data_IF_611853958710
#
_entry.id   IF_611853958710
#
_cell.length_a   1.000
_cell.length_b   1.000
_cell.length_c   1.000
_cell.angle_alpha   90.00
_cell.angle_beta   90.00
_cell.angle_gamma   90.00
#
_symmetry.space_group_name_H-M   'P 1'
#
loop_
_entity.id
_entity.type
_entity.pdbx_description
1 polymer ?
#
# COMPACT_ATOMS: atom_id res chain seq x y z
N UNK A 1 29.37 -15.18 -13.14
CA UNK A 1 29.73 -13.98 -13.90
C UNK A 1 29.77 -12.86 -13.22
N UNK A 2 31.07 -12.57 -12.48
CA UNK A 2 30.97 -10.87 -12.04
C UNK A 2 30.55 -10.20 -12.69
N UNK A 3 29.42 -9.22 -13.03
CA UNK A 3 29.38 -7.81 -13.58
C UNK A 3 30.46 -6.75 -13.07
N UNK A 4 31.17 -6.67 -13.49
CA UNK A 4 32.43 -5.06 -13.12
C UNK A 4 31.31 -3.89 -12.98
N UNK A 5 31.82 -2.73 -11.90
CA UNK A 5 30.85 -1.74 -11.83
C UNK A 5 30.55 -1.18 -12.84
N UNK A 6 29.65 -0.70 -13.56
CA UNK A 6 29.24 -0.19 -14.83
C UNK A 6 29.98 0.95 -14.88
N UNK A 7 31.42 0.83 -15.50
CA UNK A 7 32.14 2.33 -15.24
C UNK A 7 31.01 3.29 -16.52
N UNK A 8 29.92 3.38 -17.07
CA UNK A 8 29.10 4.03 -17.56
C UNK A 8 27.65 4.12 -17.13
N UNK A 9 27.33 5.65 -17.24
CA UNK A 9 26.07 6.07 -16.66
C UNK A 9 24.97 4.84 -17.30
N UNK A 10 23.85 4.78 -16.95
CA UNK A 10 22.97 3.96 -17.39
C UNK A 10 21.71 5.03 -18.39
N UNK A 11 21.55 5.09 -19.35
CA UNK A 11 20.82 5.65 -20.31
C UNK A 11 19.85 5.25 -20.88
N UNK A 12 18.74 5.61 -20.76
CA UNK A 12 17.61 5.47 -21.88
C UNK A 12 18.05 5.23 -23.11
N UNK A 13 19.23 5.92 -23.83
CA UNK A 13 19.49 5.97 -25.51
C UNK A 13 20.07 4.97 -25.45
N UNK A 14 20.81 3.81 -24.38
CA UNK A 14 21.64 2.43 -24.51
C UNK A 14 20.37 1.56 -24.71
N UNK A 15 19.56 1.48 -23.89
CA UNK A 15 18.25 1.04 -24.06
C UNK A 15 17.33 0.72 -25.60
N UNK A 16 16.99 1.87 -25.83
CA UNK A 16 16.38 2.03 -27.12
C UNK A 16 16.91 1.55 -28.08
N UNK A 17 18.51 1.63 -27.97
CA UNK A 17 19.16 1.07 -29.25
C UNK A 17 18.88 -0.76 -29.12
N UNK A 18 18.22 -1.09 -28.42
CA UNK A 18 18.22 -3.00 -28.22
C UNK A 18 17.44 -3.24 -29.12
N UNK A 19 16.67 -2.42 -29.47
CA UNK A 19 15.73 -2.27 -31.37
C UNK A 19 16.61 -3.10 -32.56
N UNK A 20 17.79 -2.54 -32.40
CA UNK A 20 18.59 -2.77 -33.60
C UNK A 20 18.62 -4.80 -33.11
N UNK A 21 18.74 -4.92 -32.17
CA UNK A 21 18.95 -6.51 -31.71
C UNK A 21 17.77 -7.57 -31.13
N UNK A 22 16.69 -6.60 -31.15
CA UNK A 22 15.26 -7.75 -30.68
C UNK A 22 14.28 -6.78 -31.43
N UNK A 23 12.80 -7.56 -31.07
CA UNK A 23 11.86 -7.38 -31.72
C UNK A 23 11.34 -6.19 -31.15
N UNK A 24 11.39 -6.32 -29.95
CA UNK A 24 10.69 -5.47 -28.95
C UNK A 24 12.08 -4.49 -28.67
N UNK A 25 11.92 -2.81 -28.16
CA UNK A 25 13.02 -2.17 -27.32
C UNK A 25 12.61 -2.77 -25.82
N UNK A 26 13.77 -2.65 -25.09
CA UNK A 26 13.91 -2.62 -23.81
C UNK A 26 13.52 -2.05 -23.66
N UNK A 27 12.90 -1.37 -22.20
CA UNK A 27 12.97 -0.54 -20.64
C UNK A 27 13.22 -0.67 -19.89
N UNK A 28 14.12 -0.28 -19.18
CA UNK A 28 14.98 -0.64 -17.72
C UNK A 28 13.86 -0.15 -16.64
N UNK A 29 13.60 -0.57 -15.96
CA UNK A 29 12.29 -0.01 -14.35
C UNK A 29 12.83 -0.30 -13.30
N UNK A 30 12.95 1.00 -12.78
CA UNK A 30 14.21 0.80 -11.43
C UNK A 30 13.13 1.27 -10.12
N UNK A 31 13.13 -0.05 -9.32
CA UNK A 31 12.23 -0.11 -8.21
C UNK A 31 12.63 -0.22 -7.11
N UNK A 32 11.98 -0.03 -5.72
CA UNK A 32 12.66 0.40 -4.42
C UNK A 32 12.92 -1.14 -4.01
N UNK A 33 12.25 -1.95 -4.19
CA UNK A 33 12.76 -3.45 -3.91
C UNK A 33 12.00 -4.61 -4.54
N UNK A 34 12.48 -5.84 -4.38
CA UNK A 34 11.78 -7.14 -5.00
C UNK A 34 10.80 -7.36 -5.41
N UNK A 35 9.83 -6.62 -3.49
CA UNK A 35 8.80 -6.71 -3.46
C UNK A 35 7.91 -5.65 -4.30
N UNK A 36 8.39 -4.66 -4.94
CA UNK A 36 7.96 -3.49 -5.77
C UNK A 36 7.47 -4.35 -7.23
N UNK A 37 8.47 -5.06 -7.36
CA UNK A 37 8.35 -5.79 -8.79
C UNK A 37 7.26 -6.52 -9.09
N UNK A 38 6.40 -7.10 -8.07
CA UNK A 38 4.75 -7.92 -8.49
C UNK A 38 4.00 -6.48 -8.81
N UNK A 39 4.13 -5.45 -8.76
CA UNK A 39 3.15 -4.59 -8.66
C UNK A 39 3.31 -3.87 -9.71
N UNK A 40 4.40 -3.84 -10.19
CA UNK A 40 5.11 -3.08 -11.56
C UNK A 40 4.91 -4.07 -12.80
N UNK A 41 5.29 -5.35 -12.72
CA UNK A 41 4.69 -6.33 -13.48
C UNK A 41 3.95 -6.42 -14.37
N UNK A 42 2.69 -6.17 -13.37
CA UNK A 42 1.27 -6.36 -13.37
C UNK A 42 1.15 -4.99 -14.02
N UNK A 43 0.87 -3.68 -13.43
CA UNK A 43 0.88 -2.35 -14.32
C UNK A 43 1.23 -2.68 -15.45
N UNK A 44 2.50 -3.14 -15.66
CA UNK A 44 3.27 -2.78 -17.32
C UNK A 44 2.83 -4.12 -17.82
N UNK A 45 2.19 -5.08 -17.73
CA UNK A 45 1.59 -6.33 -18.25
C UNK A 45 1.22 -5.81 -19.97
N UNK A 46 0.47 -5.11 -19.67
CA UNK A 46 -0.66 -4.51 -21.12
C UNK A 46 -0.06 -3.97 -22.12
N UNK A 47 1.56 -3.56 -21.56
CA UNK A 47 2.39 -2.98 -22.47
C UNK A 47 4.06 -3.98 -22.98
N UNK A 48 3.65 -4.96 -22.65
CA UNK A 48 4.35 -6.13 -22.89
C UNK A 48 4.15 -6.79 -24.55
N UNK A 49 3.42 -6.52 -25.42
CA UNK A 49 3.17 -6.40 -26.81
C UNK A 49 4.37 -5.62 -27.69
N UNK A 50 4.23 -4.61 -27.21
CA UNK A 50 5.36 -3.60 -28.11
C UNK A 50 6.78 -2.94 -27.26
N UNK A 51 6.76 -3.65 -25.76
CA UNK A 51 8.23 -2.85 -24.95
C UNK A 51 8.76 -4.80 -24.27
N UNK A 52 9.84 -4.81 -23.69
CA UNK A 52 10.43 -5.33 -23.12
C UNK A 52 10.97 -4.64 -21.49
N UNK A 53 10.06 -5.02 -20.81
CA UNK A 53 10.27 -4.71 -19.36
C UNK A 53 11.70 -4.92 -18.44
N UNK A 54 12.02 -4.39 -18.47
CA UNK A 54 13.14 -5.11 -17.24
C UNK A 54 13.45 -4.87 -15.94
N UNK A 55 12.83 -5.31 -14.73
CA UNK A 55 13.24 -4.47 -13.65
C UNK A 55 14.32 -4.78 -12.51
N UNK A 56 14.87 -3.95 -11.78
CA UNK A 56 15.94 -3.58 -11.51
C UNK A 56 15.54 -2.79 -9.94
N UNK A 57 16.26 -3.29 -9.06
CA UNK A 57 16.56 -2.99 -7.63
C UNK A 57 17.76 -2.49 -7.45
N UNK A 58 17.76 -1.40 -6.57
CA UNK A 58 19.51 -0.42 -6.65
C UNK A 58 20.19 -1.37 -5.92
N UNK A 59 19.67 -2.66 -5.27
CA UNK A 59 20.30 -3.00 -4.31
C UNK A 59 21.17 -4.17 -5.01
N UNK A 60 20.68 -4.65 -5.86
CA UNK A 60 21.08 -5.70 -6.86
C UNK A 60 22.36 -5.87 -7.48
N UNK A 61 22.67 -3.88 -7.14
CA UNK A 61 24.43 -3.60 -8.12
C UNK A 61 24.95 -2.88 -7.19
N UNK A 62 26.38 -3.04 -7.18
CA UNK A 62 27.19 -2.14 -6.26
C UNK A 62 27.87 -0.95 -7.25
N UNK A 63 27.07 0.27 -6.96
CA UNK A 63 28.20 1.24 -7.66
C UNK A 63 29.38 1.96 -7.19
N UNK A 64 29.57 3.33 -7.69
CA UNK A 64 31.32 3.86 -7.24
C UNK A 64 30.96 4.57 -5.62
N UNK A 65 29.97 4.43 -5.08
CA UNK A 65 30.02 4.66 -3.73
C UNK A 65 29.92 3.32 -2.67
N UNK A 66 29.96 2.05 -2.79
CA UNK A 66 29.91 1.43 -2.41
C UNK A 66 28.79 0.57 -1.69
N UNK A 67 27.67 1.45 -1.54
CA UNK A 67 26.32 1.29 -1.14
C UNK A 67 25.23 0.73 -1.27
N UNK A 68 25.03 -0.28 -1.17
CA UNK A 68 23.87 -1.18 -1.11
C UNK A 68 22.88 -1.04 -0.47
N UNK A 69 21.65 -0.46 -0.78
CA UNK A 69 20.30 -0.68 0.11
C UNK A 69 19.43 -0.11 -0.41
N UNK A 70 17.61 -0.59 -0.52
CA UNK A 70 16.73 -0.47 -0.36
C UNK A 70 15.86 0.87 -0.21
N UNK A 71 15.09 0.95 -1.40
CA UNK A 71 13.85 2.25 -0.90
C UNK A 71 14.39 3.26 -2.13
N UNK A 72 13.17 4.14 -2.35
CA UNK A 72 13.39 5.47 -3.42
C UNK A 72 14.28 6.52 -2.96
N UNK A 73 15.19 6.45 -1.89
CA UNK A 73 16.57 7.29 -1.04
C UNK A 73 17.40 6.74 -2.36
N UNK A 74 17.81 5.30 -2.17
CA UNK A 74 19.02 5.07 -3.25
C UNK A 74 18.75 5.82 -4.52
N UNK A 75 17.75 5.20 -5.39
CA UNK A 75 17.00 5.40 -6.58
C UNK A 75 17.78 6.75 -6.91
N UNK A 76 17.19 7.60 -6.02
CA UNK A 76 16.94 9.37 -6.07
C UNK A 76 18.38 9.89 -5.62
N UNK A 77 19.15 9.16 -5.08
CA UNK A 77 20.91 9.53 -4.81
C UNK A 77 21.23 8.92 -6.33
N UNK A 78 21.40 7.92 -7.35
CA UNK A 78 21.52 7.52 -8.34
C UNK A 78 21.06 8.02 -9.38
N UNK A 79 20.07 9.18 -9.26
CA UNK A 79 19.92 10.05 -10.14
C UNK A 79 20.29 11.38 -9.89
N UNK A 80 20.76 11.89 -8.79
CA UNK A 80 21.28 13.24 -8.06
C UNK A 80 22.46 13.40 -8.94
N UNK A 81 23.70 12.00 -8.97
CA UNK A 81 25.20 11.75 -9.55
C UNK A 81 24.88 11.59 -11.28
N UNK A 82 23.96 11.35 -11.43
CA UNK A 82 24.21 10.80 -12.97
C UNK A 82 24.48 9.38 -13.33
N UNK A 83 24.71 8.76 -12.61
CA UNK A 83 24.90 6.93 -12.75
C UNK A 83 23.76 6.69 -13.25
N UNK A 84 21.95 7.12 -13.00
CA UNK A 84 21.11 6.78 -14.28
C UNK A 84 20.22 7.90 -14.27
N UNK A 85 20.04 7.53 -15.94
CA UNK A 85 19.41 9.03 -16.70
C UNK A 85 18.27 8.78 -17.36
N UNK A 86 16.97 9.41 -16.70
CA UNK A 86 15.93 8.33 -17.17
C UNK A 86 15.26 8.80 -18.53
N UNK A 87 14.80 8.04 -18.71
CA UNK A 87 14.16 8.50 -20.55
C UNK A 87 12.91 7.35 -20.81
N UNK A 88 12.51 7.54 -21.90
CA UNK A 88 11.00 6.18 -22.43
C UNK A 88 12.09 4.91 -22.41
N UNK A 89 12.75 4.49 -22.07
CA UNK A 89 13.64 3.33 -21.96
C UNK A 89 14.51 3.23 -20.68
N UNK A 90 14.20 3.98 -19.80
CA UNK A 90 14.95 3.67 -18.47
C UNK A 90 13.86 4.67 -17.95
N UNK A 91 13.19 3.93 -16.66
CA UNK A 91 11.99 4.69 -16.17
C UNK A 91 12.27 4.17 -14.21
N UNK A 92 11.33 5.01 -13.34
CA UNK A 92 11.80 4.62 -11.96
C UNK A 92 10.14 4.58 -11.80
N UNK A 93 9.44 3.60 -11.33
CA UNK A 93 8.04 3.21 -10.83
C UNK A 93 8.72 3.16 -8.35
N UNK A 94 7.98 3.97 -8.48
CA UNK A 94 8.30 4.32 -7.12
C UNK A 94 6.89 4.38 -5.63
N UNK A 95 7.17 4.16 -4.56
CA UNK A 95 5.73 4.35 -3.35
C UNK A 95 5.87 5.82 -3.22
N UNK A 96 4.56 5.98 -2.96
CA UNK A 96 4.55 7.86 -3.20
C UNK A 96 5.28 8.20 -1.46
N UNK A 97 4.83 7.37 -0.78
CA UNK A 97 4.96 7.42 1.11
C UNK A 97 3.46 8.78 1.10
N UNK A 98 4.39 9.81 1.77
CA UNK A 98 2.97 11.01 2.14
C UNK A 98 3.20 12.10 0.96
N UNK A 99 4.21 12.08 0.12
CA UNK A 99 4.87 13.04 -0.75
C UNK A 99 3.72 13.73 -1.23
N UNK A 100 2.72 12.45 -2.09
CA UNK A 100 1.80 13.09 -2.71
C UNK A 100 0.36 14.25 -2.05
N UNK A 101 0.31 14.13 -1.10
CA UNK A 101 -0.44 14.22 -0.08
C UNK A 101 0.50 15.48 0.68
N UNK A 102 1.20 15.39 0.86
CA UNK A 102 1.79 16.92 1.62
C UNK A 102 2.65 17.81 0.13
N UNK A 103 2.61 17.41 -0.80
CA UNK A 103 2.91 18.49 -2.24
C UNK A 103 4.31 18.59 -2.12
N UNK A 104 4.34 16.95 -2.03
CA UNK A 104 6.42 16.97 -1.77
C UNK A 104 6.95 18.31 -0.87
N UNK A 105 6.25 18.77 -0.08
CA UNK A 105 6.81 20.07 0.35
C UNK A 105 8.01 19.62 1.25
N UNK A 106 9.31 20.25 1.53
CA UNK A 106 10.01 20.24 2.43
C UNK A 106 10.74 19.07 2.72
N UNK A 107 10.09 18.14 1.79
CA UNK A 107 11.11 16.46 2.15
C UNK A 107 12.20 16.66 1.04
N UNK A 108 13.19 16.94 1.71
CA UNK A 108 14.79 16.89 1.02
C UNK A 108 14.73 15.43 0.06
N UNK A 109 14.86 15.42 -0.94
CA UNK A 109 14.95 14.17 -1.73
C UNK A 109 13.81 13.53 -3.07
N UNK A 110 12.97 14.34 -2.38
CA UNK A 110 11.11 13.70 -3.35
C UNK A 110 10.95 15.22 -4.59
N UNK A 111 11.45 15.53 -5.00
CA UNK A 111 11.15 16.32 -5.53
C UNK A 111 11.49 15.72 -7.24
N UNK A 112 12.66 14.53 -6.98
CA UNK A 112 12.60 13.74 -8.22
C UNK A 112 11.11 12.52 -8.08
N UNK A 113 10.25 12.66 -7.12
CA UNK A 113 8.95 11.97 -7.80
C UNK A 113 8.09 12.52 -8.94
N UNK A 114 8.23 14.12 -8.86
CA UNK A 114 7.88 15.03 -10.14
C UNK A 114 8.54 14.82 -11.20
N UNK A 115 9.86 13.73 -11.68
CA UNK A 115 10.77 14.19 -12.51
C UNK A 115 10.05 13.90 -13.91
N UNK A 116 10.54 13.47 -14.67
CA UNK A 116 10.03 12.90 -15.74
C UNK A 116 10.37 11.23 -16.09
N UNK A 117 9.39 10.70 -16.89
CA UNK A 117 9.55 9.25 -16.45
C UNK A 117 9.65 8.50 -15.17
N UNK A 118 9.34 9.16 -14.15
CA UNK A 118 8.76 8.87 -12.91
C UNK A 118 7.56 8.48 -12.81
N UNK A 119 6.78 6.98 -12.08
CA UNK A 119 5.68 6.73 -11.98
C UNK A 119 5.80 6.33 -10.31
N UNK A 120 4.52 7.03 -9.80
CA UNK A 120 4.51 6.18 -8.67
C UNK A 120 2.93 5.69 -8.33
N UNK A 121 2.96 5.43 -7.12
CA UNK A 121 1.58 4.91 -6.61
C UNK A 121 0.49 5.45 -6.43
N UNK A 122 0.41 7.10 -6.05
CA UNK A 122 -0.18 8.06 -5.74
C UNK A 122 -0.71 7.58 -4.55
N UNK A 123 -1.05 6.48 -3.94
CA UNK A 123 -1.14 6.15 -2.47
C UNK A 123 -0.12 5.91 -1.95
N UNK A 124 0.29 5.44 -0.44
CA UNK A 124 1.20 5.80 0.32
C UNK A 124 2.11 4.64 -0.21
N UNK A 125 1.63 3.30 -0.49
CA UNK A 125 2.65 2.05 -1.07
C UNK A 125 2.06 1.40 -2.03
N UNK A 126 2.80 0.16 -2.31
CA UNK A 126 2.13 -1.30 -3.03
C UNK A 126 0.97 -1.72 -2.09
N UNK A 127 1.25 -1.65 -0.70
CA UNK A 127 0.12 -2.51 0.43
C UNK A 127 -0.81 -1.88 0.35
N UNK A 128 -1.36 -0.45 0.16
CA UNK A 128 -2.77 -0.05 0.23
C UNK A 128 -3.39 -0.55 -1.68
N UNK A 129 -2.43 -0.21 -2.48
CA UNK A 129 -2.91 -0.90 -3.69
C UNK A 129 -3.64 -2.34 -3.65
N UNK A 130 -2.73 -3.43 -3.21
CA UNK A 130 -2.92 -5.02 -2.60
C UNK A 130 -4.23 -4.99 -2.28
N UNK A 131 -4.24 -4.71 -0.90
CA UNK A 131 -5.41 -4.73 0.39
C UNK A 131 -6.42 -3.16 0.53
N UNK A 132 -6.74 -2.67 -0.98
CA UNK A 132 -7.53 -1.77 -1.70
C UNK A 132 -9.06 -2.82 -1.39
N UNK A 133 -10.12 -1.65 -1.08
CA UNK A 133 -11.44 -1.99 -0.95
C UNK A 133 -12.21 -2.49 -1.63
N UNK A 134 -12.04 -2.17 -3.08
CA UNK A 134 -12.69 -2.66 -4.60
C UNK A 134 -12.69 -4.11 -4.81
N UNK A 135 -13.77 -4.81 -4.24
CA UNK A 135 -14.37 -6.58 -4.46
C UNK A 135 -13.27 -6.99 -3.33
N UNK A 136 -13.18 -6.43 -2.27
CA UNK A 136 -12.59 -7.52 -0.97
C UNK A 136 -13.88 -8.03 -0.15
N UNK A 137 -15.03 -7.58 -0.27
CA UNK A 137 -15.89 -8.92 0.18
C UNK A 137 -15.76 -10.15 -1.04
N UNK A 138 -15.72 -10.04 -2.05
CA UNK A 138 -16.24 -11.21 -3.04
C UNK A 138 -14.65 -12.00 -3.04
N UNK A 139 -13.63 -10.95 -2.96
CA UNK A 139 -12.22 -11.91 -2.76
C UNK A 139 -12.43 -12.56 -1.46
N UNK A 140 -12.63 -12.42 -0.39
CA UNK A 140 -12.59 -12.89 1.33
C UNK A 140 -13.40 -14.19 0.79
N UNK A 141 -14.32 -13.83 0.56
CA UNK A 141 -15.56 -14.85 0.53
C UNK A 141 -15.52 -16.29 -0.37
N UNK A 142 -15.01 -15.75 -1.53
CA UNK A 142 -13.97 -17.15 -2.62
C UNK A 142 -12.93 -17.90 -1.97
N UNK A 143 -11.90 -17.06 -1.32
CA UNK A 143 -10.69 -17.41 -0.51
C UNK A 143 -11.24 -18.03 0.73
N UNK A 144 -12.32 -17.66 1.21
CA UNK A 144 -12.67 -18.60 2.76
C UNK A 144 -13.78 -20.13 2.19
N UNK A 145 -13.81 -19.54 1.21
CA UNK A 145 -15.64 -20.82 0.29
C UNK A 145 -16.26 -20.31 1.12
N UNK A 146 -16.84 -19.65 1.64
CA UNK A 146 -18.10 -19.21 2.45
C UNK A 146 -18.25 -17.32 2.49
N UNK A 147 -19.70 -17.41 1.91
CA UNK A 147 -20.19 -16.29 1.73
C UNK A 147 -20.26 -15.06 2.63
N UNK A 148 -19.64 -14.29 2.96
CA UNK A 148 -19.41 -13.18 4.00
C UNK A 148 -20.57 -12.69 4.84
N UNK A 149 -21.31 -12.13 3.71
CA UNK A 149 -22.17 -11.72 3.90
C UNK A 149 -23.73 -12.11 4.88
N UNK A 150 -23.85 -12.99 4.40
CA UNK A 150 -24.56 -14.06 5.02
C UNK A 150 -24.16 -13.76 6.88
N UNK A 151 -23.27 -13.54 7.45
CA UNK A 151 -23.06 -13.22 8.92
C UNK A 151 -23.06 -11.56 8.75
N UNK A 152 -23.74 -10.53 7.80
CA UNK A 152 -23.80 -9.22 8.04
C UNK A 152 -22.41 -8.71 8.19
N UNK A 153 -21.81 -9.31 7.71
CA UNK A 153 -20.45 -8.86 8.18
C UNK A 153 -19.68 -8.14 6.27
N UNK A 154 -19.98 -6.75 6.45
CA UNK A 154 -19.20 -5.97 4.60
C UNK A 154 -18.13 -5.61 5.51
N UNK A 155 -16.76 -5.61 4.46
CA UNK A 155 -15.73 -5.47 4.75
C UNK A 155 -15.42 -4.38 4.57
N UNK A 156 -16.07 -4.29 2.98
CA UNK A 156 -16.28 -2.42 2.69
C UNK A 156 -16.20 -1.51 3.58
N UNK A 157 -17.46 -1.94 4.43
CA UNK A 157 -17.93 -0.85 5.35
C UNK A 157 -16.84 -0.76 5.89
N UNK A 158 -16.08 -1.86 6.47
CA UNK A 158 -15.24 -1.66 7.72
C UNK A 158 -14.24 -0.87 7.42
N UNK A 159 -13.36 -0.85 5.92
CA UNK A 159 -12.87 0.01 5.23
C UNK A 159 -13.37 1.53 5.20
N UNK A 160 -14.47 1.88 4.76
CA UNK A 160 -15.08 2.65 5.00
C UNK A 160 -15.19 3.58 6.46
N UNK A 161 -15.82 2.90 7.37
CA UNK A 161 -15.35 3.73 8.57
C UNK A 161 -13.88 3.49 9.42
N UNK A 162 -12.75 2.87 8.62
CA UNK A 162 -11.51 3.18 9.24
C UNK A 162 -11.29 4.72 8.32
N UNK A 163 -11.44 4.39 7.25
CA UNK A 163 -10.92 5.29 6.27
C UNK A 163 -11.81 6.94 6.89
N UNK A 164 -12.85 7.22 7.08
CA UNK A 164 -13.60 8.43 7.69
C UNK A 164 -13.02 8.77 8.94
N UNK A 165 -12.99 7.73 10.00
CA UNK A 165 -13.31 8.37 10.84
C UNK A 165 -11.17 8.74 11.69
N UNK A 166 -10.87 8.24 10.35
CA UNK A 166 -9.11 9.00 10.57
C UNK A 166 -8.64 9.85 9.34
N UNK A 167 -9.75 10.54 8.97
CA UNK A 167 -9.18 11.81 8.23
C UNK A 167 -8.74 12.86 8.19
N UNK A 168 -9.44 13.23 9.61
CA UNK A 168 -9.51 14.53 10.55
C UNK A 168 -8.17 14.43 10.81
N UNK A 169 -7.88 13.59 11.85
CA UNK A 169 -6.48 13.39 12.21
C UNK A 169 -5.33 13.61 11.29
N UNK A 170 -5.51 12.47 10.31
CA UNK A 170 -4.29 12.63 9.46
C UNK A 170 -4.26 13.77 8.69
N UNK A 171 -4.69 14.58 8.54
CA UNK A 171 -4.72 15.94 7.88
C UNK A 171 -4.45 16.62 9.24
N UNK A 172 -4.49 16.88 9.85
CA UNK A 172 -3.75 17.25 11.03
C UNK A 172 -2.10 17.21 11.22
N UNK A 173 -2.24 15.68 11.46
CA UNK A 173 -1.13 14.86 11.17
C UNK A 173 0.22 15.54 9.93
N UNK A 174 -0.38 15.57 8.67
CA UNK A 174 -0.30 15.56 7.49
C UNK A 174 0.58 17.07 7.66
N UNK A 175 0.12 18.19 8.76
CA UNK A 175 0.55 19.70 8.96
C UNK A 175 2.26 19.21 9.60
N UNK A 176 2.76 18.21 10.70
CA UNK A 176 3.75 18.35 10.84
C UNK A 176 4.72 17.67 9.56
N UNK A 177 4.43 16.29 9.13
CA UNK A 177 5.01 16.48 8.11
C UNK A 177 5.63 17.27 7.08
N UNK A 178 4.37 17.92 6.35
CA UNK A 178 4.78 18.89 5.44
C UNK A 178 5.93 20.35 6.44
N UNK A 179 5.57 20.79 7.37
CA UNK A 179 6.52 21.76 8.34
C UNK A 179 7.58 21.15 8.59
N UNK A 180 8.10 20.03 8.14
CA UNK A 180 9.12 19.05 8.56
C UNK A 180 9.74 18.69 9.74
N UNK A 181 8.49 18.89 10.66
CA UNK A 181 8.59 18.51 11.80
C UNK A 181 8.49 16.55 12.39
N UNK A 182 9.55 16.16 11.55
CA UNK A 182 9.31 14.51 11.07
C UNK A 182 9.16 13.83 12.41
N UNK A 183 10.18 14.21 13.98
CA UNK A 183 10.25 13.56 14.89
C UNK A 183 9.26 13.37 15.46
N UNK A 184 7.96 14.46 15.44
CA UNK A 184 6.60 14.81 15.94
C UNK A 184 5.91 13.83 15.18
N UNK A 185 5.93 14.00 13.93
CA UNK A 185 5.17 13.36 13.41
C UNK A 185 4.98 11.80 13.42
N UNK A 186 6.61 11.48 13.30
CA UNK A 186 6.72 9.73 13.50
C UNK A 186 5.86 9.16 14.94
N UNK A 187 6.15 10.10 16.21
CA UNK A 187 5.34 9.60 17.30
C UNK A 187 4.38 9.72 17.78
N UNK A 188 3.39 10.52 16.66
CA UNK A 188 2.31 10.82 17.08
C UNK A 188 1.16 9.86 15.82
N UNK A 189 1.76 9.92 14.91
CA UNK A 189 1.51 8.94 14.43
C UNK A 189 1.68 7.14 14.38
N UNK A 190 2.83 7.07 15.32
CA UNK A 190 2.84 5.48 15.84
C UNK A 190 1.56 5.51 16.55
N UNK A 191 1.55 6.25 17.95
CA UNK A 191 0.34 6.44 18.72
C UNK A 191 -0.95 6.04 18.31
N UNK A 192 -1.59 6.99 17.52
CA UNK A 192 -2.19 6.90 16.68
C UNK A 192 -2.65 5.78 16.22
N UNK A 193 -1.68 4.94 14.74
CA UNK A 193 -1.70 3.57 14.47
C UNK A 193 -1.97 2.32 15.43
N UNK A 194 -0.72 3.06 16.58
CA UNK A 194 -0.95 2.16 17.49
C UNK A 194 -2.68 1.51 18.54
N UNK A 195 -2.75 3.09 18.91
CA UNK A 195 -4.71 2.88 19.09
C UNK A 195 -5.41 2.57 17.90
N UNK A 196 -5.48 2.76 17.01
CA UNK A 196 -6.27 1.76 15.84
C UNK A 196 -6.20 0.36 15.88
N UNK A 197 -5.20 0.03 15.86
CA UNK A 197 -4.59 -1.44 16.03
C UNK A 197 -5.06 -2.11 17.96
N UNK A 198 -4.90 -1.48 18.56
CA UNK A 198 -5.44 -1.84 20.16
C UNK A 198 -6.82 -2.08 19.83
N UNK A 199 -7.91 -1.44 19.12
CA UNK A 199 -9.17 -1.40 18.91
C UNK A 199 -9.56 -2.27 18.23
N UNK A 200 -8.78 -2.29 16.59
CA UNK A 200 -8.53 -3.69 15.79
C UNK A 200 -8.38 -5.34 17.06
N UNK A 201 -7.25 -5.39 17.80
CA UNK A 201 -7.07 -6.13 18.82
C UNK A 201 -7.75 -6.53 19.30
N UNK A 202 -8.39 -5.94 20.15
CA UNK A 202 -9.79 -6.29 21.31
C UNK A 202 -11.15 -6.28 20.54
N UNK A 203 -11.55 -6.18 19.34
CA UNK A 203 -12.28 -6.63 18.74
C UNK A 203 -12.46 -8.32 18.27
N UNK A 204 -14.15 -8.76 18.54
CA UNK A 204 -14.30 -10.07 18.50
C UNK A 204 -15.24 -10.08 17.18
N UNK A 205 -15.43 -10.90 16.03
CA UNK A 205 -16.17 -10.96 14.87
C UNK A 205 -17.44 -10.40 14.91
N UNK A 206 -18.54 -10.49 16.39
CA UNK A 206 -19.96 -9.72 16.29
C UNK A 206 -19.72 -8.43 16.27
N UNK A 207 -18.44 -8.09 16.71
CA UNK A 207 -18.25 -6.03 17.06
C UNK A 207 -18.04 -5.81 15.35
N UNK A 208 -17.85 -6.69 14.61
CA UNK A 208 -18.13 -6.15 12.89
C UNK A 208 -19.35 -5.96 12.52
N UNK A 209 -20.30 -6.58 13.13
CA UNK A 209 -21.95 -6.85 12.48
C UNK A 209 -22.47 -5.94 13.00
N UNK A 210 -22.36 -5.76 14.94
CA UNK A 210 -23.21 -4.75 15.38
C UNK A 210 -23.26 -3.76 16.14
N UNK A 211 -21.69 -3.19 15.00
CA UNK A 211 -20.83 -1.74 15.15
C UNK A 211 -20.68 -1.31 16.60
N UNK A 212 -19.94 -2.33 16.89
CA UNK A 212 -19.38 -2.08 18.50
C UNK A 212 -18.01 -1.88 17.68
N UNK A 213 -17.26 -2.09 16.83
CA UNK A 213 -15.92 -2.17 16.65
C UNK A 213 -16.28 -0.46 15.71
N UNK A 214 -17.37 -0.33 15.19
CA UNK A 214 -17.19 1.64 14.74
C UNK A 214 -17.06 2.46 16.05
N UNK A 215 -17.97 2.06 17.13
CA UNK A 215 -18.50 2.92 18.40
C UNK A 215 -16.76 3.05 19.07
N UNK A 216 -16.20 1.91 18.98
CA UNK A 216 -14.71 1.77 20.36
C UNK A 216 -13.82 2.69 18.98
N UNK A 217 -13.67 2.74 17.60
CA UNK A 217 -12.88 3.42 16.94
C UNK A 217 -13.42 4.86 16.94
N UNK A 218 -14.75 5.28 16.61
CA UNK A 218 -14.78 6.62 16.99
C UNK A 218 -14.38 6.99 18.12
N UNK A 219 -14.63 6.49 19.25
CA UNK A 219 -14.50 6.97 20.74
C UNK A 219 -12.84 7.26 20.86
N UNK A 220 -12.38 6.11 20.81
CA UNK A 220 -10.91 6.56 20.44
C UNK A 220 -10.05 7.59 19.51
N UNK A 221 -10.56 7.59 18.48
CA UNK A 221 -10.04 8.53 17.86
C UNK A 221 -10.84 10.27 18.04
N UNK A 222 -11.86 10.60 18.62
CA UNK A 222 -12.66 11.70 19.31
C UNK A 222 -11.54 11.94 20.17
N UNK A 223 -11.01 10.68 21.09
CA UNK A 223 -10.55 11.01 22.25
C UNK A 223 -8.91 11.46 22.15
N UNK A 224 -8.54 11.01 20.82
CA UNK A 224 -6.78 11.48 20.40
C UNK A 224 -7.23 12.74 20.13
N UNK A 225 -8.15 12.87 19.08
CA UNK A 225 -8.40 14.79 18.50
C UNK A 225 -8.70 15.20 19.49
N UNK A 226 -8.81 15.51 20.53
CA UNK A 226 -9.30 16.19 21.95
C UNK A 226 -7.48 16.58 22.21
N UNK A 227 -7.06 15.64 21.76
CA UNK A 227 -5.58 15.70 22.43
C UNK A 227 -4.57 16.41 21.27
N UNK A 228 -4.58 16.29 20.65
CA UNK A 228 -4.08 16.41 19.05
C UNK A 228 -3.24 17.80 19.42
N UNK A 229 -4.42 18.96 19.44
CA UNK A 229 -3.66 19.94 19.16
C UNK A 229 -2.67 20.63 20.38
N UNK A 230 -2.94 19.97 21.47
CA UNK A 230 -2.20 19.93 22.78
C UNK A 230 -0.46 19.17 22.65
N UNK A 231 -0.80 18.28 22.22
CA UNK A 231 0.39 17.18 21.55
C UNK A 231 1.34 17.89 20.21
N UNK A 232 0.58 18.44 19.37
CA UNK A 232 0.88 19.14 17.89
C UNK A 232 1.82 20.34 18.44
N UNK A 233 1.23 20.95 19.76
CA UNK A 233 1.92 22.89 20.32
C UNK A 233 3.09 22.56 20.63
N UNK A 234 3.61 20.94 20.88
CA UNK A 234 5.71 21.14 20.89
C UNK A 234 6.21 20.91 20.50
N UNK A 235 5.33 20.88 18.47
CA UNK A 235 6.10 20.86 17.97
C UNK A 235 6.00 22.33 16.77
N UNK A 236 4.78 22.11 16.60
CA UNK A 236 4.54 23.99 15.54
C UNK A 236 3.38 24.47 16.22
N UNK A 237 3.18 25.31 15.80
CA UNK A 237 2.36 26.60 15.71
C UNK A 237 0.95 26.30 15.63
N UNK A 238 -0.07 25.21 15.75
CA UNK A 238 -1.18 24.64 15.50
C UNK A 238 -1.84 25.85 14.93
N UNK A 239 -2.19 27.27 15.32
CA UNK A 239 -3.16 28.17 15.39
C UNK A 239 -2.45 28.98 13.77
N UNK A 240 -1.02 29.20 13.78
CA UNK A 240 -0.56 29.63 12.51
C UNK A 240 -0.34 28.79 11.44
N UNK A 241 -0.55 26.89 11.80
CA UNK A 241 -0.92 25.69 10.58
C UNK A 241 -1.47 26.13 9.63
N UNK A 242 -1.22 26.37 8.39
CA UNK A 242 -2.00 25.85 7.03
C UNK A 242 -2.87 24.70 7.03
N UNK A 243 -4.25 24.76 6.66
CA UNK A 243 -5.39 23.83 7.02
C UNK A 243 -4.95 22.62 5.47
N UNK A 244 -4.50 21.35 5.69
CA UNK A 244 -4.03 20.20 4.73
C UNK A 244 -5.44 19.91 4.58
N UNK A 245 -7.09 20.02 5.05
CA UNK A 245 -7.94 19.89 4.52
C UNK A 245 -8.15 20.26 2.96
N UNK A 246 -8.07 21.11 2.93
CA UNK A 246 -8.35 22.29 1.89
C UNK A 246 -7.21 21.51 0.50
N UNK A 247 -6.18 21.42 1.12
CA UNK A 247 -5.12 20.31 -0.05
C UNK A 247 -5.45 19.36 -0.46
N UNK A 248 -5.95 18.54 0.65
CA UNK A 248 -6.58 17.28 -0.01
C UNK A 248 -7.81 17.11 -0.59
N UNK A 249 -8.90 18.33 -0.53
CA UNK A 249 -9.42 18.69 -1.18
C UNK A 249 -9.12 19.06 -2.78
N UNK A 250 -8.03 20.07 -3.01
CA UNK A 250 -7.91 20.35 -4.14
C UNK A 250 -7.17 19.29 -4.74
N UNK A 251 -6.38 18.36 -4.49
CA UNK A 251 -6.10 16.97 -5.15
C UNK A 251 -7.02 15.60 -5.18
N UNK A 252 -8.44 16.04 -4.44
CA UNK A 252 -9.67 14.99 -4.97
C UNK A 252 -9.50 13.91 -3.93
N UNK A 253 -8.96 14.11 -3.23
CA UNK A 253 -8.65 13.14 -1.61
C UNK A 253 -10.19 13.29 -0.90
N UNK A 254 -10.87 12.60 -0.61
CA UNK A 254 -12.02 12.32 0.16
C UNK A 254 -11.92 11.74 1.78
N UNK A 255 -12.82 11.91 2.46
CA UNK A 255 -12.62 11.03 3.56
C UNK A 255 -13.03 9.57 3.50
N UNK A 256 -13.44 8.88 2.59
CA UNK A 256 -13.67 7.90 1.84
C UNK A 256 -12.51 6.96 1.28
N UNK A 257 -11.49 7.72 1.24
CA UNK A 257 -9.80 7.67 0.36
C UNK A 257 -8.96 7.36 1.70
N UNK A 258 -9.05 8.45 2.80
CA UNK A 258 -7.86 8.04 3.95
C UNK A 258 -6.70 6.60 4.23
N UNK A 259 -8.01 6.16 4.11
CA UNK A 259 -7.31 4.71 4.12
C UNK A 259 -6.04 4.35 2.94
N UNK A 260 -6.01 4.99 1.86
CA UNK A 260 -5.02 4.91 1.05
C UNK A 260 -4.05 5.29 1.40
N UNK A 261 -3.76 6.21 2.71
CA UNK A 261 -2.57 6.85 3.08
C UNK A 261 -1.81 6.68 4.14
N UNK A 262 -2.57 5.74 4.86
CA UNK A 262 -2.09 4.87 6.26
C UNK A 262 -1.13 4.66 5.39
N UNK A 263 -0.08 4.64 6.55
CA UNK A 263 1.42 3.74 6.64
C UNK A 263 1.07 2.25 5.77
N UNK A 264 1.45 2.02 4.64
CA UNK A 264 1.11 0.55 4.31
C UNK A 264 1.40 -0.69 4.53
N UNK A 265 2.30 -0.44 5.42
CA UNK A 265 2.93 -1.63 6.38
C UNK A 265 1.90 -1.99 7.57
N UNK A 266 1.70 -0.55 7.97
CA UNK A 266 0.60 -0.31 9.19
C UNK A 266 -0.68 -0.83 9.14
N UNK A 267 -1.17 -0.11 7.83
CA UNK A 267 -2.41 -0.37 7.00
C UNK A 267 -2.53 -2.17 6.85
N UNK A 268 -1.66 -2.84 6.29
CA UNK A 268 -1.88 -4.02 6.21
C UNK A 268 -2.23 -4.89 7.06
N UNK A 269 -1.07 -4.24 8.56
CA UNK A 269 -1.30 -5.30 9.90
C UNK A 269 -2.19 -4.99 10.38
N UNK A 270 -3.21 -3.64 10.37
CA UNK A 270 -4.49 -3.45 10.81
C UNK A 270 -6.00 -4.33 10.15
N UNK A 271 -5.57 -4.33 8.66
CA UNK A 271 -6.73 -5.11 7.77
C UNK A 271 -6.39 -6.93 7.86
N UNK A 272 -5.13 -7.27 7.97
CA UNK A 272 -4.86 -8.54 8.34
C UNK A 272 -5.03 -8.98 9.88
N UNK A 273 -5.35 -8.32 10.30
CA UNK A 273 -5.92 -8.45 11.82
C UNK A 273 -7.35 -9.13 11.51
N UNK A 274 -8.48 -7.94 11.38
CA UNK A 274 -9.38 -7.86 11.25
C UNK A 274 -10.15 -8.93 10.41
N UNK A 275 -9.55 -9.55 9.51
CA UNK A 275 -9.68 -10.18 8.77
C UNK A 275 -9.04 -12.13 9.10
N UNK A 276 -8.40 -12.07 10.16
CA UNK A 276 -7.99 -13.29 10.46
C UNK A 276 -9.33 -13.62 11.55
N UNK A 277 -9.49 -12.65 11.88
CA UNK A 277 -11.14 -12.67 12.89
C UNK A 277 -12.32 -13.30 12.28
N UNK A 278 -12.42 -12.97 11.06
CA UNK A 278 -13.55 -13.31 9.62
C UNK A 278 -13.09 -15.04 9.28
N UNK A 279 -11.93 -15.03 9.07
CA UNK A 279 -11.46 -16.35 8.91
C UNK A 279 -11.81 -17.21 9.76
N UNK A 280 -11.41 -16.99 11.20
CA UNK A 280 -11.23 -17.90 12.53
C UNK A 280 -12.41 -18.13 12.35
N UNK A 281 -13.62 -17.20 12.25
CA UNK A 281 -15.20 -17.20 12.84
C UNK A 281 -15.41 -17.98 11.66
N UNK A 282 -15.20 -18.09 10.55
CA UNK A 282 -15.57 -19.13 9.13
C UNK A 282 -15.12 -20.02 9.18
N UNK A 283 -13.90 -20.68 9.90
CA UNK A 283 -13.64 -21.57 10.19
C UNK A 283 -14.01 -22.50 11.33
N UNK A 284 -14.24 -21.74 12.60
CA UNK A 284 -15.25 -22.15 13.35
C UNK A 284 -16.67 -22.79 12.79
N UNK A 285 -17.39 -21.74 11.76
CA UNK A 285 -18.22 -22.34 11.68
C UNK A 285 -18.28 -23.91 10.82
N UNK A 286 -17.55 -23.42 9.94
CA UNK A 286 -17.51 -24.86 9.18
C UNK A 286 -16.92 -26.48 10.17
N UNK A 287 -15.97 -25.94 11.25
CA UNK A 287 -15.66 -27.26 12.18
C UNK A 287 -16.94 -27.30 12.30
N UNK A 288 -17.77 -26.92 13.08
CA UNK A 288 -19.24 -26.89 13.93
C UNK A 288 -20.15 -27.83 12.84
N UNK A 289 -20.11 -28.01 11.38
CA UNK A 289 -20.77 -28.67 10.77
C UNK A 289 -20.58 -30.26 10.96
N UNK A 290 -19.57 -30.63 11.49
CA UNK A 290 -19.33 -31.72 11.74
C UNK A 290 -19.49 -32.15 13.10
N UNK A 291 -19.96 -31.12 13.86
CA UNK A 291 -20.43 -31.67 15.45
C UNK A 291 -21.92 -31.91 15.71
N UNK A 292 -22.48 -31.82 14.05
CA UNK A 292 -24.47 -32.51 14.18
C UNK A 292 -24.38 -33.64 14.65
N UNK A 293 -25.80 -34.21 15.08
CA UNK A 293 -26.57 -35.63 14.94
C UNK A 293 -26.13 -36.06 13.90
N UNK A 294 -25.80 -37.15 14.16
CA UNK A 294 -25.51 -38.62 12.82
C UNK A 294 -24.08 -38.75 12.24
N UNK A 295 -23.45 -37.73 12.78
CA UNK A 295 -21.95 -38.36 12.37
C UNK A 295 -20.89 -38.71 13.44
N UNK A 296 -20.10 -39.95 13.31
CA UNK A 296 -19.31 -40.28 14.45
C UNK A 296 -18.32 -39.76 15.02
N UNK A 297 -17.68 -39.93 15.85
CA UNK A 297 -16.61 -39.06 16.09
C UNK A 297 -15.13 -39.48 15.41
N UNK A 298 -15.12 -40.05 14.77
CA UNK A 298 -13.97 -40.52 14.24
C UNK A 298 -14.09 -39.75 12.76
N UNK A 299 -15.51 -40.17 12.10
CA UNK A 299 -15.46 -39.56 10.81
C UNK A 299 -15.51 -37.63 10.98
N UNK A 300 -16.07 -37.49 12.42
CA UNK A 300 -15.71 -35.92 12.48
C UNK A 300 -14.16 -35.48 12.89
N UNK A 301 -13.73 -36.10 13.43
CA UNK A 301 -11.64 -35.92 13.75
C UNK A 301 -11.73 -35.96 12.80
N UNK A 302 -11.58 -37.50 11.66
CA UNK A 302 -10.84 -37.07 10.17
C UNK A 302 -11.32 -35.51 8.92
N UNK A 303 -12.60 -35.40 9.54
CA UNK A 303 -12.83 -34.04 8.70
C UNK A 303 -12.67 -32.96 8.91
N UNK A 304 -12.22 -32.41 10.13
CA UNK A 304 -11.96 -31.31 10.95
C UNK A 304 -10.49 -31.55 10.45
N UNK A 305 -9.68 -32.41 10.58
CA UNK A 305 -7.88 -32.47 10.23
C UNK A 305 -8.21 -32.23 8.47
N UNK A 306 -9.06 -32.49 7.87
CA UNK A 306 -8.76 -32.22 6.49
C UNK A 306 -9.49 -30.89 6.17
N UNK A 307 -10.16 -30.36 6.62
CA UNK A 307 -10.18 -28.82 6.75
C UNK A 307 -9.65 -28.34 7.14
N UNK A 308 -8.64 -28.33 8.25
CA UNK A 308 -7.70 -27.64 8.93
C UNK A 308 -6.03 -27.73 7.89
N UNK A 309 -6.16 -28.56 7.05
CA UNK A 309 -4.87 -28.99 5.94
C UNK A 309 -5.36 -28.31 4.95
N UNK A 310 -6.59 -27.64 4.60
CA UNK A 310 -7.23 -27.28 3.23
C UNK A 310 -7.16 -25.50 3.75
N UNK A 311 -6.77 -24.99 4.74
CA UNK A 311 -6.90 -23.43 5.68
C UNK A 311 -5.51 -22.60 4.77
N UNK A 312 -6.41 -21.51 4.40
CA UNK A 312 -5.99 -20.48 3.04
C UNK A 312 -5.20 -19.70 3.94
N UNK A 313 -3.31 -19.20 3.87
CA UNK A 313 -2.83 -18.26 4.30
C UNK A 313 -3.24 -16.59 3.70
N UNK A 314 -4.38 -15.86 4.27
CA UNK A 314 -4.89 -14.71 3.74
C UNK A 314 -3.99 -13.77 3.22
N UNK A 315 -2.58 -13.79 4.30
CA UNK A 315 -1.67 -12.77 3.37
C UNK A 315 -0.91 -12.98 2.44
N UNK A 316 -0.40 -14.46 2.05
CA UNK A 316 -0.04 -14.70 0.90
C UNK A 316 -0.83 -14.54 -0.59
N UNK A 317 -2.07 -14.86 -0.11
CA UNK A 317 -3.16 -14.72 -1.10
C UNK A 317 -3.48 -13.18 -1.53
N UNK A 318 -3.16 -12.24 -0.99
CA UNK A 318 -3.78 -11.11 -0.89
C UNK A 318 -2.33 -10.22 -2.76
N UNK A 319 -1.43 -11.29 -2.30
CA UNK A 319 0.02 -11.20 -2.85
C UNK A 319 -0.30 -11.59 -4.61
N UNK A 320 -1.50 -12.49 -5.02
CA UNK A 320 -1.78 -13.03 -5.83
C UNK A 320 -3.01 -12.15 -6.89
N UNK A 321 -3.95 -11.27 -5.62
CA UNK A 321 -5.01 -10.27 -6.28
C UNK A 321 -4.42 -9.48 -7.23
N UNK A 322 -5.18 -9.35 -8.50
CA UNK A 322 -5.37 -8.33 -9.49
C UNK A 322 -5.47 -7.04 -9.15
N UNK A 323 -4.72 -6.32 -9.26
CA UNK A 323 -4.35 -4.50 -8.85
C UNK A 323 -5.63 -4.30 -9.59
N UNK A 324 -6.85 -3.69 -9.39
CA UNK A 324 -7.78 -2.86 -9.73
C UNK A 324 -6.97 -1.52 -10.51
N UNK A 325 -7.79 -1.42 -11.66
CA UNK A 325 -6.84 -0.14 -12.74
C UNK A 325 -7.64 1.02 -11.90
N UNK A 326 -9.19 0.74 -11.16
CA UNK A 326 -9.76 2.24 -11.23
C UNK A 326 -9.79 1.98 -9.47
N UNK A 327 -8.71 1.93 -8.86
CA UNK A 327 -8.51 1.99 -7.75
C UNK A 327 -8.00 3.62 -7.65
N UNK A 328 -8.61 4.24 -6.66
CA UNK A 328 -8.52 6.10 -6.75
C UNK A 328 -6.82 6.51 -6.66
N UNK A 329 -6.84 7.46 -7.33
CA UNK A 329 -5.45 7.71 -7.24
C UNK A 329 -4.37 7.41 -8.28
N UNK A 330 -4.08 5.69 -7.84
CA UNK A 330 -3.49 5.08 -8.95
C UNK A 330 -3.33 5.13 -10.41
N UNK A 331 -4.80 4.94 -10.59
CA UNK A 331 -5.57 5.47 -11.92
C UNK A 331 -4.47 6.28 -13.04
N UNK A 332 -3.94 7.33 -12.07
CA UNK A 332 -3.14 8.60 -12.70
C UNK A 332 -1.97 8.19 -13.41
N UNK A 333 -1.16 6.95 -12.97
CA UNK A 333 -0.45 6.02 -13.11
C UNK A 333 -0.37 5.48 -14.23
N UNK A 334 -1.48 4.54 -14.46
CA UNK A 334 -1.92 3.88 -15.33
C UNK A 334 -2.40 4.65 -16.54
N UNK A 335 -2.73 6.22 -16.35
CA UNK A 335 -3.26 6.84 -17.21
C UNK A 335 -1.74 7.50 -18.19
N UNK A 336 -0.71 8.03 -16.85
CA UNK A 336 0.56 8.42 -17.31
C UNK A 336 1.27 7.19 -18.57
N UNK A 337 1.52 5.64 -17.74
CA UNK A 337 1.77 4.92 -18.49
C UNK A 337 1.48 4.58 -20.26
N UNK A 338 -0.05 4.36 -20.06
CA UNK A 338 -1.05 4.13 -21.38
C UNK A 338 -0.41 5.58 -22.20
N UNK A 339 -0.41 6.76 -21.65
CA UNK A 339 0.32 8.18 -22.81
C UNK A 339 1.77 7.84 -23.13
N UNK A 340 2.58 6.74 -22.56
CA UNK A 340 3.64 6.86 -23.01
C UNK A 340 4.21 5.94 -23.69
N UNK A 341 3.52 4.52 -23.26
CA UNK A 341 3.65 2.94 -23.60
C UNK A 341 2.59 2.55 -24.70
N UNK A 342 1.07 3.36 -24.62
CA UNK A 342 0.01 2.60 -25.29
C UNK A 342 -0.10 2.71 -27.08
N UNK A 343 0.64 3.27 -27.16
CA UNK A 343 0.83 3.54 -28.95
C UNK A 343 2.00 2.15 -29.11
#
# INVERSE_FOLDING_TARGET
MEEASLGFNVTSKYYEKTKLFSSKPKVLVWVESDDDKRLWINALKKFKDNYAFSFFCASEHEFDDGVISDGCCRIFKLLRTGNIVLGKHCIACLDSDFSFITNNYKAKGKELLQADHVYETFVHSKENLYFNKNGINDFISQLLGEDIEQHHVNISDIYEVISKSVYGVFADLMILYRDGQIAGFEELMSEFVSGIMCVANESRFEDFTNGVFNANLARFVNDFTQQLKQKMSGYCDVDAAGNMSEYFSEVGISESDAYLFIRGHNFHAIIINILKKIERFTFNLKKSRYDKDGISKDIAAEKKKELAGKRVDINSAFLSREIDKDIPFFKKTIELMQASYGR
#
